data_IF_542812751282
#
_entry.id   IF_542812751282
#
_cell.length_a   1.000
_cell.length_b   1.000
_cell.length_c   1.000
_cell.angle_alpha   90.00
_cell.angle_beta   90.00
_cell.angle_gamma   90.00
#
_symmetry.space_group_name_H-M   'P 1'
#
loop_
_entity.id
_entity.type
_entity.pdbx_description
1 polymer ?
#
# COMPACT_ATOMS: atom_id res chain seq x y z
N UNK A 1 25.38 27.58 55.18
CA UNK A 1 24.85 28.76 54.60
C UNK A 1 25.42 28.25 52.28
N UNK A 2 24.34 27.76 51.75
CA UNK A 2 23.96 28.59 50.88
C UNK A 2 24.50 28.36 49.46
N UNK A 3 23.81 28.00 48.36
CA UNK A 3 23.45 28.03 46.75
C UNK A 3 24.50 28.16 46.08
N UNK A 4 24.88 27.77 44.97
CA UNK A 4 23.32 27.46 44.33
C UNK A 4 23.82 26.53 42.84
N UNK A 5 22.35 26.09 43.25
CA UNK A 5 21.64 25.22 41.85
C UNK A 5 21.46 25.82 40.79
N UNK A 6 20.91 25.41 39.51
CA UNK A 6 20.22 26.03 38.35
C UNK A 6 21.52 26.27 37.51
N UNK A 7 21.82 25.62 36.11
CA UNK A 7 21.26 26.19 34.66
C UNK A 7 22.08 25.04 33.88
N UNK A 8 21.32 24.10 33.55
CA UNK A 8 21.45 23.45 31.93
C UNK A 8 20.11 22.10 31.93
N UNK A 9 19.01 22.61 32.13
CA UNK A 9 17.88 21.99 31.66
C UNK A 9 16.96 22.66 30.73
N UNK A 10 17.84 22.79 29.15
CA UNK A 10 17.08 23.66 28.11
C UNK A 10 17.25 23.23 27.21
N UNK A 11 17.05 22.15 26.59
CA UNK A 11 17.24 21.69 24.81
C UNK A 11 16.10 20.99 24.81
N UNK A 12 15.21 20.33 23.73
CA UNK A 12 14.35 19.56 23.36
C UNK A 12 12.93 19.69 24.02
N UNK A 13 12.21 21.18 24.07
CA UNK A 13 10.91 21.13 24.29
C UNK A 13 10.47 22.45 22.79
N UNK A 14 10.96 21.65 21.65
CA UNK A 14 10.07 22.66 20.48
C UNK A 14 9.67 21.91 19.82
N UNK A 15 8.33 22.01 20.95
CA UNK A 15 6.98 21.74 20.08
C UNK A 15 6.61 23.04 19.42
N UNK A 16 7.26 22.95 18.06
CA UNK A 16 6.78 24.43 17.38
C UNK A 16 5.51 23.37 16.84
N UNK A 17 4.28 24.59 16.51
CA UNK A 17 3.08 24.49 16.60
C UNK A 17 2.93 23.97 14.98
N UNK A 18 2.27 22.37 15.30
CA UNK A 18 2.24 22.04 13.77
C UNK A 18 0.72 21.92 12.98
N UNK A 19 0.00 23.22 13.54
CA UNK A 19 -0.51 23.96 13.00
C UNK A 19 -0.98 25.11 11.29
N UNK A 20 -0.43 23.89 10.75
CA UNK A 20 -0.24 24.64 9.72
C UNK A 20 -1.19 23.78 8.26
N UNK A 21 -1.60 22.64 8.81
CA UNK A 21 -2.48 22.31 7.17
C UNK A 21 -3.65 21.25 7.54
N UNK A 22 -4.60 20.94 7.17
CA UNK A 22 -5.52 20.21 6.88
C UNK A 22 -5.69 19.47 6.10
N UNK A 23 -5.92 17.71 5.93
CA UNK A 23 -5.79 16.64 5.06
C UNK A 23 -7.23 16.13 5.59
N UNK A 24 -7.69 15.50 4.39
CA UNK A 24 -9.54 14.93 4.36
C UNK A 24 -9.02 13.76 3.28
N UNK A 25 -9.84 12.96 3.65
CA UNK A 25 -10.49 12.17 2.19
C UNK A 25 -11.59 12.23 1.05
N UNK A 26 -10.93 12.23 0.37
CA UNK A 26 -11.45 12.56 -1.23
C UNK A 26 -12.12 14.13 -0.96
N UNK A 27 -12.04 15.11 -0.40
CA UNK A 27 -12.56 16.16 -0.73
C UNK A 27 -12.38 17.20 0.53
N UNK A 28 -12.74 18.95 0.61
CA UNK A 28 -12.98 19.36 1.38
C UNK A 28 -14.01 19.04 2.59
N UNK A 29 -13.12 19.21 3.77
CA UNK A 29 -14.41 18.74 4.87
C UNK A 29 -14.64 16.98 4.72
N UNK A 30 -13.50 16.25 4.36
CA UNK A 30 -14.36 14.58 4.17
C UNK A 30 -13.76 14.16 5.30
N UNK A 31 -13.61 12.67 5.56
CA UNK A 31 -13.21 12.29 6.66
C UNK A 31 -11.79 12.39 7.13
N UNK A 32 -11.29 12.62 8.55
CA UNK A 32 -10.19 12.55 8.73
C UNK A 32 -9.84 11.45 9.69
N UNK A 33 -10.54 10.55 9.57
CA UNK A 33 -10.17 8.90 10.42
C UNK A 33 -11.47 7.76 9.48
N UNK A 34 -9.96 7.00 8.91
CA UNK A 34 -10.24 6.18 8.06
C UNK A 34 -9.85 4.79 8.74
N UNK A 35 -10.64 4.20 8.89
CA UNK A 35 -10.13 2.33 9.64
C UNK A 35 -10.75 1.48 8.53
N UNK A 36 -9.55 0.49 8.24
CA UNK A 36 -9.19 -0.46 7.58
C UNK A 36 -9.50 -1.78 8.86
N UNK A 37 -10.78 -2.35 8.32
CA UNK A 37 -10.75 -3.77 8.99
C UNK A 37 -9.54 -5.14 8.41
N UNK A 38 -8.90 -5.48 9.15
CA UNK A 38 -8.34 -6.93 8.86
C UNK A 38 -9.64 -8.22 9.06
N UNK A 39 -9.50 -8.52 7.34
CA UNK A 39 -10.36 -9.60 7.77
C UNK A 39 -10.07 -11.04 8.41
N UNK A 40 -10.96 -11.47 9.46
CA UNK A 40 -9.78 -12.68 9.98
C UNK A 40 -9.01 -13.13 9.01
N UNK A 41 -7.86 -13.85 9.26
CA UNK A 41 -6.76 -14.63 8.98
C UNK A 41 -6.06 -15.49 9.10
N UNK A 42 -5.51 -16.31 8.83
CA UNK A 42 -4.26 -17.57 9.08
C UNK A 42 -3.00 -17.47 8.70
N UNK A 43 -2.31 -18.22 9.81
CA UNK A 43 -0.77 -18.14 9.85
C UNK A 43 -0.57 -19.45 9.49
N UNK A 44 -0.06 -19.74 8.79
CA UNK A 44 0.48 -21.06 8.79
C UNK A 44 2.13 -21.98 9.11
N UNK A 45 1.89 -23.23 9.71
CA UNK A 45 2.85 -23.22 10.39
C UNK A 45 4.08 -23.35 9.74
N UNK A 46 3.91 -23.35 8.95
CA UNK A 46 5.75 -23.01 7.96
C UNK A 46 5.87 -21.96 7.92
N UNK A 47 5.34 -20.50 8.17
CA UNK A 47 5.56 -19.28 8.04
C UNK A 47 6.89 -18.71 8.78
N UNK A 48 7.86 -18.32 8.64
CA UNK A 48 9.00 -18.17 9.21
C UNK A 48 9.54 -16.31 9.70
N UNK A 49 10.27 -16.30 10.70
CA UNK A 49 10.73 -14.98 11.49
C UNK A 49 10.56 -13.88 9.80
N UNK A 50 10.36 -12.84 9.52
CA UNK A 50 10.39 -11.60 8.49
C UNK A 50 9.28 -11.71 7.54
N UNK A 51 8.70 -13.09 7.43
CA UNK A 51 7.36 -13.58 6.59
C UNK A 51 6.46 -12.10 6.16
N UNK A 52 6.06 -11.81 5.18
CA UNK A 52 4.91 -10.93 5.43
C UNK A 52 3.66 -11.73 4.97
N UNK A 53 2.78 -12.36 6.29
CA UNK A 53 2.36 -13.36 6.82
C UNK A 53 0.66 -12.78 6.36
N UNK A 54 0.24 -11.49 6.09
CA UNK A 54 -1.06 -11.18 5.76
C UNK A 54 -0.29 -9.68 4.92
N UNK A 55 -1.05 -9.49 4.02
CA UNK A 55 -1.03 -7.57 3.14
C UNK A 55 -2.07 -7.73 2.65
N UNK A 56 -2.67 -6.23 2.73
CA UNK A 56 -4.61 -5.74 1.86
C UNK A 56 -4.06 -5.96 0.71
N UNK A 57 -5.45 -5.73 0.06
CA UNK A 57 -5.58 -5.62 -1.41
C UNK A 57 -5.28 -3.40 -1.11
N UNK A 58 -4.92 -3.67 -2.25
CA UNK A 58 -4.55 -1.48 -3.10
C UNK A 58 -5.61 -0.60 -1.97
N UNK A 59 -5.37 -0.11 -1.23
CA UNK A 59 -5.75 1.10 -0.93
C UNK A 59 -5.17 2.58 -2.01
N UNK A 60 -6.31 3.11 -2.84
CA UNK A 60 -6.14 4.04 -3.34
C UNK A 60 -7.26 4.93 -2.77
N UNK A 61 -6.91 6.03 -2.80
CA UNK A 61 -7.34 7.10 -2.24
C UNK A 61 -6.93 8.36 -2.61
N UNK A 62 -7.83 9.37 -2.68
CA UNK A 62 -7.97 10.54 -3.23
C UNK A 62 -7.42 11.57 -1.59
N UNK A 63 -6.62 12.04 -1.31
CA UNK A 63 -6.39 12.98 -0.28
C UNK A 63 -6.18 14.22 -1.08
N UNK A 64 -7.33 15.19 -0.12
CA UNK A 64 -7.37 16.25 -0.01
C UNK A 64 -7.09 17.24 0.77
N UNK A 65 -5.59 18.24 0.90
CA UNK A 65 -5.52 19.08 1.56
C UNK A 65 -5.20 20.19 1.26
N UNK A 66 -5.70 21.28 2.34
CA UNK A 66 -6.25 22.79 2.50
C UNK A 66 -5.67 23.42 3.75
N UNK A 67 -6.28 24.66 4.14
CA UNK A 67 -6.00 25.20 5.27
C UNK A 67 -4.41 25.77 5.11
N UNK A 68 -3.57 26.06 4.80
CA UNK A 68 -2.22 26.53 5.29
C UNK A 68 -2.54 27.41 5.91
N UNK A 69 -1.88 27.34 7.12
CA UNK A 69 -1.55 28.56 8.10
C UNK A 69 -0.82 28.78 9.02
N UNK A 70 0.68 28.00 7.97
CA UNK A 70 1.82 28.40 8.76
C UNK A 70 2.62 29.96 9.00
N UNK A 71 3.44 29.96 10.00
CA UNK A 71 3.77 31.27 10.14
C UNK A 71 4.94 31.74 9.03
N UNK A 72 5.18 33.32 8.95
CA UNK A 72 5.64 33.81 7.90
C UNK A 72 5.12 33.67 6.74
N UNK A 73 3.80 33.28 6.42
CA UNK A 73 3.40 33.07 5.19
C UNK A 73 3.96 31.98 4.43
N UNK A 74 4.85 31.06 4.96
CA UNK A 74 5.07 29.54 4.34
C UNK A 74 4.21 28.97 3.77
N UNK A 75 4.66 28.70 2.31
CA UNK A 75 3.84 26.84 1.87
C UNK A 75 4.46 25.97 2.79
N UNK A 76 3.49 24.80 2.29
CA UNK A 76 4.17 23.77 3.29
C UNK A 76 3.54 22.59 2.34
N UNK A 77 4.54 21.89 2.27
CA UNK A 77 4.82 20.36 1.88
C UNK A 77 4.05 19.13 2.50
N UNK A 78 3.25 18.66 1.92
CA UNK A 78 2.84 17.75 2.73
C UNK A 78 3.21 16.02 2.46
N UNK A 79 3.39 15.46 3.59
CA UNK A 79 4.18 14.47 4.28
C UNK A 79 2.84 13.05 4.02
N UNK A 80 3.20 12.16 3.71
CA UNK A 80 2.93 10.81 4.64
C UNK A 80 3.54 10.13 5.59
N UNK A 81 3.08 10.68 6.95
CA UNK A 81 3.99 9.87 8.26
C UNK A 81 2.98 8.61 8.52
N UNK A 82 4.38 7.40 8.18
CA UNK A 82 4.83 6.20 8.47
C UNK A 82 4.46 6.05 10.23
N UNK A 83 3.75 4.95 10.62
CA UNK A 83 3.70 5.20 12.21
C UNK A 83 4.19 6.23 12.66
N UNK A 84 2.82 7.21 12.61
CA UNK A 84 3.09 8.47 13.45
C UNK A 84 2.47 8.46 14.89
N UNK A 85 2.33 6.98 15.55
CA UNK A 85 2.10 6.90 16.86
C UNK A 85 2.79 5.73 17.26
N UNK A 86 4.12 5.78 17.70
CA UNK A 86 4.96 4.48 18.18
C UNK A 86 4.53 4.11 19.21
N UNK A 87 3.82 3.41 19.78
CA UNK A 87 3.33 2.97 20.93
C UNK A 87 2.51 1.67 21.29
N UNK A 88 2.00 1.10 20.62
CA UNK A 88 1.95 -0.34 20.55
C UNK A 88 2.57 -1.30 20.17
N UNK A 89 3.00 -2.12 20.65
CA UNK A 89 4.23 -3.83 20.10
C UNK A 89 3.33 -4.64 20.44
N UNK A 90 3.98 -5.82 19.51
CA UNK A 90 3.45 -7.19 19.62
C UNK A 90 4.86 -7.96 19.48
N UNK A 91 4.76 -9.29 20.68
CA UNK A 91 6.05 -10.21 20.15
C UNK A 91 5.89 -10.51 19.26
N UNK A 92 5.19 -11.12 19.00
CA UNK A 92 4.88 -12.07 17.48
C UNK A 92 4.73 -11.44 16.10
N UNK A 93 4.00 -10.05 15.87
CA UNK A 93 3.31 -9.37 15.14
C UNK A 93 3.75 -7.88 14.72
N UNK A 94 4.67 -7.66 13.54
CA UNK A 94 5.33 -6.79 13.04
C UNK A 94 4.09 -5.70 12.13
N UNK A 95 3.70 -4.81 12.20
CA UNK A 95 2.56 -4.21 11.18
C UNK A 95 3.35 -3.17 10.35
N UNK A 96 3.66 -2.94 9.13
CA UNK A 96 3.83 -1.87 7.99
C UNK A 96 3.16 -2.10 7.05
N UNK A 97 3.69 -0.64 6.22
CA UNK A 97 3.16 -0.22 5.05
C UNK A 97 3.33 -0.36 3.70
N UNK A 98 3.23 -0.74 2.71
CA UNK A 98 4.17 -0.59 1.28
C UNK A 98 3.29 0.60 1.06
N UNK A 99 3.96 1.43 0.73
CA UNK A 99 3.89 2.63 -0.02
C UNK A 99 4.54 3.19 -0.98
N UNK A 100 3.83 3.19 -2.66
CA UNK A 100 4.39 3.27 -3.56
C UNK A 100 5.55 2.41 -4.34
N UNK A 101 5.24 0.70 -3.58
CA UNK A 101 6.18 0.15 -3.42
C UNK A 101 7.39 -0.03 -2.78
N UNK A 102 7.21 0.24 -1.80
CA UNK A 102 8.68 0.60 -0.93
C UNK A 102 7.83 -0.11 0.39
N UNK A 103 8.43 -0.49 1.17
CA UNK A 103 8.02 -1.11 2.66
C UNK A 103 8.60 -0.32 3.61
N UNK A 104 7.29 0.09 4.55
CA UNK A 104 7.99 0.39 5.84
C UNK A 104 7.37 -0.28 6.95
N UNK A 105 8.37 -0.76 7.65
CA UNK A 105 8.29 -1.25 9.26
C UNK A 105 7.74 -0.30 10.44
N UNK A 106 6.78 -0.93 10.83
CA UNK A 106 6.52 0.36 12.11
C UNK A 106 7.67 0.03 13.07
N UNK A 107 8.22 -0.87 13.47
CA UNK A 107 9.47 -0.92 14.31
C UNK A 107 10.55 0.08 14.29
N UNK A 108 10.63 -0.01 12.92
CA UNK A 108 11.82 1.28 12.25
C UNK A 108 11.40 2.57 12.42
N UNK A 109 10.64 2.96 13.09
CA UNK A 109 10.11 4.32 13.63
C UNK A 109 9.48 4.80 12.77
N UNK A 110 8.93 6.48 13.25
CA UNK A 110 8.07 7.23 12.45
C UNK A 110 9.12 7.46 10.77
N UNK A 111 7.97 7.64 9.76
CA UNK A 111 8.53 7.63 8.83
C UNK A 111 8.21 9.49 8.11
N UNK A 112 8.87 9.87 7.71
CA UNK A 112 7.70 10.86 6.77
C UNK A 112 8.30 11.08 5.38
N UNK A 113 7.46 10.80 4.30
CA UNK A 113 7.46 10.47 3.26
C UNK A 113 7.09 11.76 2.13
N UNK A 114 7.90 12.76 1.50
CA UNK A 114 7.13 13.57 0.75
C UNK A 114 6.26 13.30 -0.49
N UNK A 115 5.35 13.50 -0.48
CA UNK A 115 3.88 13.49 -1.57
C UNK A 115 4.32 14.41 -2.61
N UNK A 116 5.21 15.09 -2.69
CA UNK A 116 5.50 16.07 -3.95
C UNK A 116 4.13 17.11 -4.02
N UNK A 117 3.22 17.06 -3.06
CA UNK A 117 2.89 18.04 -2.95
C UNK A 117 2.84 19.31 -1.83
N UNK A 118 2.11 20.23 -2.91
CA UNK A 118 2.31 21.25 -1.42
C UNK A 118 0.95 22.30 -1.67
N UNK A 119 0.88 22.86 -0.46
CA UNK A 119 -0.27 23.91 -0.65
C UNK A 119 0.28 25.43 0.14
N UNK A 120 -0.28 26.26 -0.69
CA UNK A 120 -0.03 27.65 -0.76
C UNK A 120 -0.77 28.49 0.69
N UNK A 121 0.38 29.00 1.42
CA UNK A 121 -0.47 29.84 2.69
C UNK A 121 -1.64 30.92 2.29
N UNK A 122 -2.64 30.43 3.24
CA UNK A 122 -3.96 31.12 2.92
C UNK A 122 -4.06 32.65 2.80
N UNK A 123 -2.97 33.07 4.09
CA UNK A 123 -2.58 34.50 4.41
C UNK A 123 -2.44 34.93 3.30
N UNK A 124 -0.92 34.72 2.84
CA UNK A 124 -0.67 34.98 1.27
C UNK A 124 -1.07 34.95 -0.01
N UNK A 125 -2.34 33.84 0.11
CA UNK A 125 -3.35 33.83 -0.79
C UNK A 125 -3.92 35.10 -1.39
N UNK A 126 -4.07 35.96 -0.40
CA UNK A 126 -5.36 36.57 -0.21
C UNK A 126 -4.82 37.97 -0.25
N UNK A 127 -3.48 38.12 -0.55
CA UNK A 127 -2.80 39.41 -0.45
C UNK A 127 -1.83 39.50 -1.74
N UNK A 128 -2.35 40.23 -2.94
CA UNK A 128 -1.34 40.10 -4.23
C UNK A 128 -0.71 40.95 -4.56
N UNK A 129 -0.13 41.65 -3.23
CA UNK A 129 1.06 43.00 -3.40
C UNK A 129 2.35 41.59 -2.84
N UNK A 130 1.98 40.88 -1.85
CA UNK A 130 2.80 40.25 -0.99
C UNK A 130 3.34 38.75 -2.13
N UNK A 131 1.75 38.27 -2.70
CA UNK A 131 2.94 37.22 -3.43
C UNK A 131 3.22 37.76 -4.67
N UNK A 132 3.53 38.90 -5.16
CA UNK A 132 4.52 39.43 -6.26
C UNK A 132 5.62 40.00 -5.45
N UNK A 133 5.45 40.00 -4.16
CA UNK A 133 7.07 40.50 -3.91
C UNK A 133 7.85 39.22 -3.24
N UNK A 134 7.25 38.19 -2.60
CA UNK A 134 7.52 36.62 -2.77
C UNK A 134 6.96 35.79 -2.74
N UNK A 135 7.48 35.75 -4.28
CA UNK A 135 7.22 34.54 -4.76
C UNK A 135 7.85 33.03 -4.50
N UNK A 136 8.61 32.92 -3.84
CA UNK A 136 9.41 32.44 -3.62
C UNK A 136 8.81 31.13 -2.50
N UNK A 137 7.92 31.74 -1.84
CA UNK A 137 7.02 31.32 -0.48
C UNK A 137 5.49 30.65 -1.13
N UNK A 138 5.58 30.95 -2.34
CA UNK A 138 4.85 29.96 -3.28
C UNK A 138 5.02 28.54 -3.41
N UNK A 139 4.22 27.51 -4.04
CA UNK A 139 4.43 26.07 -4.06
C UNK A 139 4.95 26.23 -5.69
N UNK A 140 4.43 27.09 -6.43
CA UNK A 140 4.72 27.16 -8.07
C UNK A 140 5.85 28.31 -8.36
N UNK A 141 6.38 29.22 -6.91
CA UNK A 141 7.21 30.33 -7.73
C UNK A 141 6.53 31.07 -8.59
N UNK A 142 5.28 31.48 -8.63
CA UNK A 142 4.45 32.33 -9.00
C UNK A 142 3.15 32.87 -8.70
N UNK A 143 2.68 34.06 -8.67
CA UNK A 143 1.73 34.92 -7.92
C UNK A 143 0.40 34.34 -8.93
N UNK A 144 0.90 34.16 -10.27
CA UNK A 144 -0.69 33.74 -11.34
C UNK A 144 -0.82 32.53 -10.82
N UNK A 145 -0.23 31.71 -10.31
CA UNK A 145 -0.22 29.96 -10.37
C UNK A 145 -0.47 30.05 -8.51
N UNK A 146 -1.79 30.16 -8.04
CA UNK A 146 -1.93 29.55 -6.31
C UNK A 146 -2.72 28.81 -6.08
N UNK A 147 -2.69 28.03 -5.40
CA UNK A 147 -2.94 27.06 -4.89
C UNK A 147 -3.00 26.31 -3.30
N UNK A 148 -4.31 26.72 -2.87
CA UNK A 148 -4.33 26.93 -1.71
C UNK A 148 -4.98 25.63 -0.93
N UNK A 149 -5.19 24.46 -2.24
CA UNK A 149 -5.58 23.42 -1.67
C UNK A 149 -4.83 22.31 -2.92
N UNK A 150 -4.77 21.23 -2.22
CA UNK A 150 -3.96 19.89 -3.52
C UNK A 150 -5.44 18.92 -3.35
N UNK A 151 -5.73 18.13 -3.95
CA UNK A 151 -6.04 16.98 -4.11
C UNK A 151 -5.16 16.07 -5.09
N UNK A 152 -4.56 14.80 -4.67
CA UNK A 152 -4.21 13.97 -5.12
C UNK A 152 -3.89 12.60 -4.35
N UNK A 153 -3.79 11.18 -5.65
CA UNK A 153 -4.52 10.05 -5.20
C UNK A 153 -2.90 9.91 -4.05
N UNK A 154 -3.11 8.85 -3.70
CA UNK A 154 -1.98 8.17 -2.68
C UNK A 154 -2.49 6.20 -3.08
N UNK A 155 -1.54 5.33 -3.20
CA UNK A 155 -1.48 3.87 -3.41
C UNK A 155 -0.64 3.38 -2.19
N UNK A 156 -1.16 2.51 -1.59
CA UNK A 156 -0.39 1.62 -0.33
C UNK A 156 -1.31 0.29 -0.15
N UNK A 157 -0.62 -0.49 0.49
CA UNK A 157 -0.92 -1.45 1.37
C UNK A 157 -0.48 -1.56 2.89
N UNK A 158 -1.39 -2.00 3.64
CA UNK A 158 -1.14 -2.55 4.86
C UNK A 158 -1.02 -4.13 5.04
N UNK A 159 0.50 -4.39 5.97
CA UNK A 159 0.79 -5.74 5.85
C UNK A 159 1.44 -5.96 7.52
N UNK A 160 0.69 -7.25 8.03
CA UNK A 160 1.18 -8.25 9.41
C UNK A 160 2.59 -8.91 8.53
N UNK A 161 3.67 -8.44 9.51
CA UNK A 161 5.25 -9.36 9.28
C UNK A 161 5.14 -10.18 10.41
N UNK A 162 5.56 -11.00 10.64
CA UNK A 162 5.89 -12.44 11.35
C UNK A 162 7.35 -12.13 12.00
N UNK A 163 6.96 -11.63 13.62
CA UNK A 163 8.56 -11.28 13.80
C UNK A 163 8.83 -13.17 14.87
N UNK A 164 7.88 -13.78 15.54
CA UNK A 164 7.80 -15.10 15.66
C UNK A 164 6.54 -15.58 15.90
N UNK A 165 6.44 -17.20 15.65
CA UNK A 165 5.11 -18.13 15.56
C UNK A 165 4.90 -18.10 17.01
N UNK A 166 3.18 -17.21 17.25
CA UNK A 166 2.56 -17.42 18.49
C UNK A 166 2.29 -18.78 19.13
N UNK A 167 2.16 -19.02 20.11
CA UNK A 167 1.85 -20.13 21.04
C UNK A 167 0.12 -20.29 20.39
N UNK A 168 -0.29 -21.76 19.76
CA UNK A 168 -1.54 -21.87 19.69
C UNK A 168 -2.59 -21.19 20.51
N UNK A 169 -3.31 -20.20 20.20
CA UNK A 169 -4.33 -19.61 20.88
C UNK A 169 -4.11 -18.74 21.36
N UNK A 170 -3.23 -17.79 20.68
CA UNK A 170 -2.61 -16.17 20.66
C UNK A 170 -3.49 -15.53 20.37
N UNK A 171 -3.70 -14.47 20.59
CA UNK A 171 -4.55 -13.11 20.41
C UNK A 171 -3.62 -12.37 20.34
N UNK A 172 -3.53 -11.26 19.20
CA UNK A 172 -3.21 -10.01 19.33
C UNK A 172 -3.50 -8.98 20.41
N UNK A 173 -3.23 -8.11 21.11
CA UNK A 173 -3.10 -7.05 21.82
C UNK A 173 -3.55 -5.81 21.05
N UNK A 174 -2.77 -6.20 19.87
CA UNK A 174 -3.00 -4.99 18.89
C UNK A 174 -4.71 -4.54 18.39
N UNK A 175 -5.39 -3.61 19.28
CA UNK A 175 -6.16 -3.21 18.56
C UNK A 175 -6.39 -2.78 17.18
N UNK A 176 -6.94 -1.14 17.89
CA UNK A 176 -6.94 0.18 16.57
C UNK A 176 -5.22 0.38 16.57
N UNK A 177 -4.67 0.48 15.39
CA UNK A 177 -3.26 0.94 14.93
C UNK A 177 -3.31 1.65 14.02
N UNK A 178 -2.60 3.27 13.90
CA UNK A 178 -2.44 3.96 12.79
C UNK A 178 -1.43 4.25 12.17
N UNK A 179 -1.72 3.69 10.59
CA UNK A 179 -0.20 2.91 10.02
C UNK A 179 -0.20 4.28 9.24
N UNK A 180 -0.88 5.10 8.71
CA UNK A 180 -0.23 6.40 7.87
C UNK A 180 -1.18 7.60 8.34
N UNK A 181 -0.33 8.85 8.20
CA UNK A 181 -1.16 10.35 8.35
C UNK A 181 -0.69 11.49 7.41
N UNK A 182 -1.34 11.95 6.98
CA UNK A 182 -1.36 13.06 6.13
C UNK A 182 -0.81 14.33 7.02
N UNK A 183 0.16 14.68 6.67
CA UNK A 183 0.16 16.31 7.71
C UNK A 183 1.04 17.15 6.56
N UNK A 184 1.78 17.92 7.24
CA UNK A 184 3.03 18.76 6.54
C UNK A 184 4.20 18.19 7.09
N UNK A 185 5.07 19.06 6.83
CA UNK A 185 6.56 18.49 6.70
C UNK A 185 7.06 18.74 8.20
N UNK A 186 6.58 19.68 8.56
CA UNK A 186 6.66 19.76 10.50
C UNK A 186 6.21 19.14 11.18
N UNK A 187 6.00 18.18 10.45
CA UNK A 187 5.35 16.59 12.02
C UNK A 187 4.13 16.50 12.16
N UNK A 188 3.96 15.57 13.02
CA UNK A 188 2.37 14.96 12.95
C UNK A 188 1.88 15.62 13.97
N UNK A 189 0.74 16.43 13.77
CA UNK A 189 -0.23 17.17 14.77
C UNK A 189 -0.84 16.20 15.18
N UNK A 190 -1.11 16.24 16.51
CA UNK A 190 -1.58 15.82 17.89
C UNK A 190 -2.53 16.35 18.59
N UNK A 191 -3.16 17.52 18.55
CA UNK A 191 -4.03 17.94 18.58
C UNK A 191 -5.35 17.13 18.92
N UNK A 192 -6.13 17.55 19.70
CA UNK A 192 -7.60 16.78 19.76
C UNK A 192 -8.23 17.54 18.45
N UNK A 193 -8.65 18.77 17.99
CA UNK A 193 -8.67 19.15 17.17
C UNK A 193 -7.91 19.30 15.19
N UNK A 194 -7.04 18.46 15.02
CA UNK A 194 -6.41 18.12 14.21
C UNK A 194 -7.14 17.69 13.60
N UNK A 195 -6.97 18.16 12.36
CA UNK A 195 -7.86 17.79 10.83
C UNK A 195 -6.86 16.94 10.05
N UNK A 196 -6.11 16.06 10.36
CA UNK A 196 -5.58 15.53 9.83
C UNK A 196 -6.13 14.14 9.25
N UNK A 197 -5.99 13.70 8.23
CA UNK A 197 -5.79 12.25 7.42
C UNK A 197 -5.31 11.06 7.94
N UNK A 198 -6.09 10.24 9.03
CA UNK A 198 -5.60 9.42 9.50
C UNK A 198 -5.82 7.65 8.93
N UNK A 199 -5.06 6.73 8.37
CA UNK A 199 -5.41 5.58 8.20
C UNK A 199 -5.13 4.53 9.60
N UNK A 200 -5.82 3.66 9.57
CA UNK A 200 -5.83 3.21 11.02
C UNK A 200 -6.51 1.29 10.76
N UNK A 201 -5.31 0.49 11.10
CA UNK A 201 -5.95 -1.06 10.69
C UNK A 201 -6.24 -1.43 12.20
N UNK A 202 -7.48 -2.12 12.00
CA UNK A 202 -7.98 -2.95 13.58
C UNK A 202 -8.46 -4.44 13.02
N UNK A 203 -8.38 -4.90 14.12
CA UNK A 203 -9.04 -6.49 13.95
C UNK A 203 -7.64 -7.53 13.84
N UNK A 204 -6.94 -6.86 14.46
CA UNK A 204 -5.85 -8.03 14.53
C UNK A 204 -5.91 -9.39 15.21
N UNK A 205 -6.84 -8.91 16.56
CA UNK A 205 -6.90 -9.85 17.49
C UNK A 205 -8.21 -11.10 16.67
N UNK A 206 -8.22 -11.10 15.36
CA UNK A 206 -8.68 -12.18 14.83
C UNK A 206 -7.51 -13.23 13.61
N UNK A 207 -6.53 -12.85 14.34
CA UNK A 207 -4.90 -13.95 13.39
C UNK A 207 -5.33 -15.31 14.26
N UNK A 208 -5.80 -16.51 13.50
CA UNK A 208 -5.25 -18.10 13.71
C UNK A 208 -4.16 -18.33 12.92
N UNK A 209 -3.35 -19.17 14.09
CA UNK A 209 -2.32 -19.82 14.07
C UNK A 209 -2.87 -21.01 13.42
N UNK A 210 -2.20 -21.74 12.39
CA UNK A 210 -2.32 -23.08 11.79
C UNK A 210 -1.52 -23.75 12.48
N UNK A 211 -1.88 -25.23 12.11
CA UNK A 211 -1.07 -26.84 12.59
C UNK A 211 -0.79 -26.84 11.35
N UNK A 212 -1.08 -26.38 10.49
CA UNK A 212 0.13 -27.07 8.78
C UNK A 212 -0.50 -25.88 7.56
N UNK A 213 0.06 -25.83 6.39
CA UNK A 213 0.09 -24.82 5.60
C UNK A 213 0.13 -25.48 3.76
N UNK A 214 0.27 -24.62 2.97
CA UNK A 214 0.36 -25.37 1.69
C UNK A 214 1.73 -25.12 0.83
N UNK A 215 1.97 -25.96 0.13
CA UNK A 215 2.97 -25.67 -1.06
C UNK A 215 2.23 -25.30 -2.04
N UNK A 216 3.55 -23.97 -2.43
CA UNK A 216 3.01 -23.82 -4.31
C UNK A 216 4.07 -24.45 -5.17
N UNK A 217 3.21 -24.60 -6.13
CA UNK A 217 4.05 -24.92 -7.58
C UNK A 217 3.12 -24.41 -8.83
N UNK A 218 4.24 -23.79 -9.09
CA UNK A 218 3.76 -23.15 -10.89
C UNK A 218 4.25 -23.86 -12.33
N UNK A 219 3.87 -24.05 -12.75
CA UNK A 219 4.01 -24.17 -14.43
C UNK A 219 3.54 -23.50 -15.53
N UNK A 220 4.67 -23.11 -16.03
CA UNK A 220 6.33 -24.03 -15.97
C UNK A 220 6.89 -23.96 -15.31
N UNK A 221 8.02 -24.84 -14.78
CA UNK A 221 8.58 -25.15 -13.44
C UNK A 221 9.73 -23.76 -13.51
N UNK A 222 9.92 -23.49 -14.79
CA UNK A 222 11.30 -21.93 -14.80
C UNK A 222 10.19 -20.62 -14.80
N UNK A 223 8.83 -20.70 -14.41
CA UNK A 223 8.47 -19.93 -13.78
C UNK A 223 8.12 -18.50 -15.42
N UNK A 224 8.56 -18.58 -16.19
CA UNK A 224 8.17 -18.14 -17.55
C UNK A 224 7.51 -18.12 -18.42
N UNK A 225 6.65 -17.36 -18.95
CA UNK A 225 5.59 -17.66 -20.05
C UNK A 225 6.28 -16.57 -21.25
N UNK A 226 6.35 -17.61 -21.97
CA UNK A 226 6.95 -17.19 -23.19
C UNK A 226 6.06 -17.33 -24.69
N UNK A 227 6.26 -16.14 -24.89
CA UNK A 227 5.16 -15.82 -25.82
C UNK A 227 5.96 -15.91 -27.58
N UNK A 228 7.17 -15.82 -27.39
CA UNK A 228 8.12 -16.00 -28.10
C UNK A 228 8.28 -14.60 -29.19
N UNK A 229 8.08 -14.49 -30.64
CA UNK A 229 8.79 -13.66 -31.37
C UNK A 229 7.13 -13.43 -31.96
N UNK A 230 6.53 -11.86 -31.59
CA UNK A 230 5.45 -11.80 -32.71
C UNK A 230 5.71 -10.49 -32.85
N UNK A 231 4.66 -10.18 -34.19
CA UNK A 231 4.54 -9.01 -35.42
C UNK A 231 3.58 -8.36 -34.46
N UNK A 232 3.53 -6.98 -34.74
CA UNK A 232 2.44 -6.20 -34.83
C UNK A 232 1.45 -6.84 -35.79
N UNK A 233 1.57 -6.75 -36.86
CA UNK A 233 0.54 -7.61 -38.00
C UNK A 233 -0.34 -8.40 -37.01
N UNK A 234 0.64 -9.68 -37.03
CA UNK A 234 -0.16 -10.80 -36.15
C UNK A 234 -1.03 -10.86 -35.18
N UNK A 235 -0.78 -9.48 -34.43
CA UNK A 235 -1.24 -9.20 -33.37
C UNK A 235 -2.98 -8.60 -33.87
N UNK A 236 -2.47 -7.63 -34.48
CA UNK A 236 -3.81 -6.98 -34.72
C UNK A 236 -4.84 -8.13 -35.77
N UNK A 237 -4.73 -9.07 -36.09
CA UNK A 237 -5.48 -10.15 -36.51
C UNK A 237 -5.90 -10.81 -35.55
N UNK A 238 -4.90 -11.33 -34.51
CA UNK A 238 -5.95 -12.21 -32.68
C UNK A 238 -4.52 -11.75 -31.47
N UNK A 239 -5.33 -12.35 -30.68
CA UNK A 239 -4.69 -11.95 -29.48
C UNK A 239 -3.23 -13.21 -29.14
N UNK A 240 -1.82 -13.43 -28.96
CA UNK A 240 -1.31 -14.09 -28.33
C UNK A 240 -1.83 -14.60 -26.92
N UNK A 241 -1.91 -16.01 -26.99
CA UNK A 241 -2.44 -16.38 -25.63
C UNK A 241 -1.26 -17.96 -25.70
N UNK A 242 -0.67 -17.65 -24.27
CA UNK A 242 -0.17 -18.94 -23.53
C UNK A 242 -0.33 -19.59 -22.16
N UNK A 243 -0.51 -20.72 -21.80
CA UNK A 243 -1.09 -21.06 -20.53
C UNK A 243 -0.13 -21.46 -19.56
N UNK A 244 -0.42 -21.16 -18.30
CA UNK A 244 0.74 -21.46 -17.32
C UNK A 244 -0.49 -21.95 -16.20
N UNK A 245 0.43 -22.88 -15.03
CA UNK A 245 -0.80 -22.94 -13.99
C UNK A 245 -0.16 -22.66 -12.39
N UNK A 246 -0.98 -22.55 -11.50
CA UNK A 246 -0.63 -22.88 -10.11
C UNK A 246 -1.07 -23.89 -9.21
N UNK A 247 -0.69 -24.56 -8.69
CA UNK A 247 -0.92 -25.72 -8.14
C UNK A 247 -1.05 -25.19 -6.39
N UNK A 248 -1.88 -25.34 -5.21
CA UNK A 248 -1.06 -25.71 -4.04
C UNK A 248 -1.94 -27.09 -3.38
N UNK A 249 -0.73 -27.27 -2.90
CA UNK A 249 -0.63 -28.47 -2.20
C UNK A 249 -0.95 -28.36 -0.66
N UNK A 250 -1.51 -28.85 -0.02
CA UNK A 250 -1.72 -28.80 1.58
C UNK A 250 -0.72 -30.00 1.74
N UNK A 251 0.12 -29.32 2.95
CA UNK A 251 0.84 -30.20 3.79
C UNK A 251 0.11 -30.94 4.46
N UNK A 252 -0.29 -32.72 4.03
CA UNK A 252 -0.45 -33.24 5.10
C UNK A 252 0.58 -34.21 6.06
N UNK A 253 1.04 -33.70 7.27
CA UNK A 253 1.66 -34.21 8.45
C UNK A 253 0.68 -34.80 9.57
N UNK A 254 0.93 -35.69 10.45
CA UNK A 254 0.34 -36.47 11.67
C UNK A 254 -0.47 -35.27 12.17
N UNK A 255 0.17 -33.82 12.26
CA UNK A 255 -0.55 -32.80 12.79
C UNK A 255 -1.42 -31.71 12.40
N UNK A 256 -1.56 -31.91 11.31
CA UNK A 256 -2.51 -30.95 10.05
C UNK A 256 -4.07 -31.30 10.41
N UNK A 257 -4.52 -30.53 11.19
CA UNK A 257 -5.99 -31.00 11.45
C UNK A 257 -7.06 -30.01 11.35
N UNK A 258 -6.04 -28.40 10.55
CA UNK A 258 -7.27 -27.77 10.80
C UNK A 258 -7.48 -27.40 8.90
N UNK A 259 -9.05 -26.76 8.69
CA UNK A 259 -8.81 -26.28 7.81
C UNK A 259 -8.74 -24.42 7.45
N UNK A 260 -8.35 -24.66 6.11
CA UNK A 260 -7.90 -23.27 5.37
C UNK A 260 -8.34 -23.09 4.20
N UNK A 261 -8.26 -21.88 3.82
CA UNK A 261 -8.23 -21.13 2.26
C UNK A 261 -7.56 -20.40 2.26
N UNK A 262 -7.02 -20.18 0.70
CA UNK A 262 -6.03 -19.49 0.30
C UNK A 262 -6.81 -18.29 -0.57
N UNK A 263 -6.74 -17.17 -0.88
CA UNK A 263 -6.78 -16.11 -1.13
C UNK A 263 -5.83 -16.04 -1.92
N UNK A 264 -5.54 -15.56 -3.64
CA UNK A 264 -4.69 -14.93 -4.08
C UNK A 264 -4.56 -13.97 -5.15
N UNK A 265 -3.57 -13.27 -5.33
CA UNK A 265 -3.56 -12.22 -6.53
C UNK A 265 -2.39 -12.35 -7.76
N UNK A 266 -2.69 -11.72 -8.52
CA UNK A 266 -1.26 -11.31 -9.46
C UNK A 266 -1.14 -10.00 -9.24
N UNK A 267 0.23 -9.57 -8.71
CA UNK A 267 0.46 -8.44 -7.71
C UNK A 267 1.78 -7.92 -8.89
N UNK A 268 1.59 -6.56 -9.22
CA UNK A 268 2.29 -5.85 -9.83
C UNK A 268 2.34 -4.23 -9.36
N UNK A 269 3.97 -3.53 -9.45
CA UNK A 269 3.84 -1.80 -9.34
C UNK A 269 3.70 -1.52 -11.14
N UNK A 270 3.63 -2.12 -12.05
CA UNK A 270 3.50 -1.28 -13.20
C UNK A 270 2.41 -0.80 -13.66
N UNK A 271 2.14 -0.19 -14.75
CA UNK A 271 0.88 0.66 -14.92
C UNK A 271 -0.25 -0.27 -15.31
N UNK A 272 -0.93 -0.14 -14.53
CA UNK A 272 -2.41 -1.13 -15.41
C UNK A 272 -3.79 -0.14 -15.95
N UNK A 273 -4.64 -1.05 -16.95
CA UNK A 273 -5.12 -0.20 -17.75
C UNK A 273 -6.63 -1.09 -18.10
N UNK A 274 -7.69 -0.76 -18.29
CA UNK A 274 -8.83 -1.28 -17.97
C UNK A 274 -9.51 -1.77 -16.85
N UNK A 275 -9.52 -0.85 -16.14
CA UNK A 275 -9.77 -1.15 -14.60
C UNK A 275 -9.47 -2.41 -14.36
N UNK A 276 -7.86 -2.26 -13.99
CA UNK A 276 -6.94 -3.16 -13.62
C UNK A 276 -6.82 -4.11 -14.35
N UNK A 277 -7.59 -4.98 -15.17
CA UNK A 277 -7.74 -6.16 -15.72
C UNK A 277 -6.11 -6.32 -17.07
N UNK A 278 -5.94 -5.74 -17.17
CA UNK A 278 -4.92 -5.11 -18.10
C UNK A 278 -3.32 -4.96 -17.52
N UNK A 279 -2.10 -5.64 -17.52
CA UNK A 279 -1.03 -4.53 -17.44
C UNK A 279 -0.56 -4.08 -18.62
N UNK A 280 -0.09 -2.46 -18.64
CA UNK A 280 0.75 -2.27 -19.69
C UNK A 280 2.15 -2.40 -20.16
N UNK A 281 2.27 -2.86 -21.10
CA UNK A 281 3.74 -3.47 -21.49
C UNK A 281 4.78 -1.85 -21.59
N UNK A 282 4.19 -1.06 -21.79
CA UNK A 282 5.04 0.68 -21.95
C UNK A 282 5.87 0.45 -23.37
N UNK A 283 5.25 -0.53 -24.48
CA UNK A 283 5.92 -0.72 -26.00
C UNK A 283 4.46 -0.44 -26.39
N UNK A 284 3.37 -0.18 -26.39
CA UNK A 284 1.96 -0.19 -27.00
C UNK A 284 1.28 -1.28 -26.96
N UNK A 285 1.69 -2.73 -26.51
CA UNK A 285 0.78 -3.84 -26.04
C UNK A 285 0.74 -4.14 -24.44
N UNK A 286 -0.62 -4.99 -24.06
CA UNK A 286 -0.83 -5.04 -22.89
C UNK A 286 -1.39 -6.51 -22.99
N UNK A 287 -1.21 -6.38 -20.94
CA UNK A 287 -1.06 -8.42 -21.23
C UNK A 287 -2.19 -8.27 -19.65
N UNK A 288 -3.40 -9.48 -20.12
CA UNK A 288 -4.18 -9.66 -19.43
C UNK A 288 -3.98 -11.40 -19.00
N UNK A 289 -3.82 -11.01 -17.73
CA UNK A 289 -4.48 -13.10 -17.16
C UNK A 289 -5.62 -13.34 -16.97
N UNK A 290 -6.08 -14.36 -17.58
CA UNK A 290 -7.58 -15.08 -17.67
C UNK A 290 -7.74 -16.03 -16.97
N UNK A 291 -8.95 -16.45 -16.25
CA UNK A 291 -8.93 -17.48 -15.83
C UNK A 291 -10.66 -17.97 -16.64
N UNK A 292 -10.76 -18.79 -16.95
CA UNK A 292 -12.03 -19.60 -17.64
C UNK A 292 -12.22 -18.27 -18.88
N UNK A 293 -11.11 -17.63 -19.52
CA UNK A 293 -11.84 -16.78 -20.42
C UNK A 293 -11.94 -15.43 -20.08
N UNK A 294 -12.23 -15.19 -18.38
CA UNK A 294 -12.67 -14.30 -17.77
C UNK A 294 -11.25 -13.47 -17.17
N UNK A 295 -10.79 -12.34 -17.43
CA UNK A 295 -9.89 -11.26 -16.99
C UNK A 295 -10.10 -11.22 -16.12
N UNK A 296 -8.75 -11.48 -14.70
CA UNK A 296 -8.46 -11.26 -13.56
C UNK A 296 -8.18 -9.76 -13.45
N UNK A 297 -8.64 -9.48 -12.20
CA UNK A 297 -7.85 -7.61 -11.88
C UNK A 297 -6.50 -8.31 -11.08
N UNK A 298 -5.91 -7.49 -11.44
CA UNK A 298 -4.52 -7.34 -11.00
C UNK A 298 -4.99 -6.70 -9.70
N UNK A 299 -3.53 -7.38 -8.53
CA UNK A 299 -3.64 -6.33 -7.62
C UNK A 299 -4.56 -6.45 -6.40
N UNK A 300 -5.72 -7.68 -7.10
CA UNK A 300 -6.91 -7.95 -6.14
C UNK A 300 -7.03 -9.27 -5.80
N UNK A 301 -6.92 -9.42 -4.68
CA UNK A 301 -7.47 -11.06 -3.87
C UNK A 301 -8.68 -11.40 -4.34
N UNK A 302 -8.67 -12.98 -5.02
CA UNK A 302 -9.31 -13.68 -5.26
C UNK A 302 -9.47 -14.97 -4.35
N UNK A 303 -10.52 -15.78 -4.06
CA UNK A 303 -10.66 -16.94 -4.17
C UNK A 303 -10.09 -18.18 -4.43
N UNK A 304 -8.59 -18.69 -4.24
CA UNK A 304 -7.68 -19.52 -4.95
C UNK A 304 -8.31 -21.32 -5.06
N UNK A 305 -8.38 -21.22 -3.43
CA UNK A 305 -7.83 -23.09 -3.05
C UNK A 305 -9.03 -23.25 -1.56
N UNK A 306 -9.87 -23.90 -1.25
CA UNK A 306 -10.53 -24.32 -0.23
C UNK A 306 -9.73 -25.72 0.38
N UNK A 307 -9.47 -25.93 1.54
CA UNK A 307 -8.51 -26.60 2.16
C UNK A 307 -9.45 -27.24 3.77
N UNK A 308 -10.33 -26.72 3.35
CA UNK A 308 -11.14 -26.79 4.74
C UNK A 308 -12.18 -28.18 5.29
N UNK A 309 -12.22 -28.50 3.52
CA UNK A 309 -12.92 -30.09 3.23
C UNK A 309 -11.70 -31.04 2.80
N UNK A 310 -11.87 -32.02 1.81
CA UNK A 310 -11.37 -33.44 1.96
C UNK A 310 -10.10 -32.90 0.68
N UNK A 311 -10.60 -31.82 0.14
CA UNK A 311 -9.13 -31.67 -0.90
C UNK A 311 -8.06 -31.34 -0.56
N UNK A 312 -6.77 -31.70 -0.75
CA UNK A 312 -5.91 -32.04 -0.43
C UNK A 312 -4.81 -31.00 -1.44
N UNK A 313 -5.00 -30.69 -3.00
CA UNK A 313 -4.48 -30.34 -4.12
C UNK A 313 -6.02 -29.60 -4.74
N UNK A 314 -4.90 -28.27 -5.54
CA UNK A 314 -6.08 -27.23 -5.92
C UNK A 314 -4.99 -26.95 -7.39
N UNK A 315 -5.07 -27.63 -8.38
CA UNK A 315 -4.53 -26.29 -9.25
C UNK A 315 -5.70 -26.19 -10.43
N UNK A 316 -5.14 -24.69 -10.59
CA UNK A 316 -6.10 -23.59 -11.30
C UNK A 316 -4.94 -23.12 -12.86
N UNK A 317 -5.42 -23.27 -14.01
CA UNK A 317 -4.72 -23.58 -15.21
C UNK A 317 -5.26 -21.37 -15.58
N UNK A 318 -4.27 -20.70 -15.75
CA UNK A 318 -4.68 -19.34 -15.93
C UNK A 318 -3.84 -19.03 -17.98
N UNK A 319 -4.31 -18.41 -18.32
CA UNK A 319 -4.26 -18.04 -19.55
C UNK A 319 -3.49 -16.52 -19.66
N UNK A 320 -2.14 -16.42 -20.33
CA UNK A 320 -1.91 -14.91 -20.24
C UNK A 320 -1.80 -14.50 -21.53
N UNK A 321 -2.44 -13.43 -22.14
CA UNK A 321 -2.70 -12.99 -23.12
C UNK A 321 -2.38 -11.53 -23.82
N UNK A 322 -1.64 -11.41 -24.56
CA UNK A 322 -0.73 -10.25 -25.21
C UNK A 322 -2.12 -9.77 -26.45
N UNK A 323 -1.88 -8.45 -26.78
CA UNK A 323 -2.79 -7.99 -27.04
C UNK A 323 -2.25 -6.27 -27.22
N UNK A 324 -2.57 -5.49 -28.78
CA UNK A 324 -1.90 -4.48 -28.46
C UNK A 324 -3.06 -3.26 -28.30
N UNK A 325 -2.36 -2.30 -27.70
CA UNK A 325 -3.40 -1.54 -27.02
C UNK A 325 -4.24 -0.69 -28.00
N UNK A 326 -5.13 -0.49 -28.27
CA UNK A 326 -6.61 0.34 -29.00
C UNK A 326 -5.87 1.47 -29.31
N UNK A 327 -5.84 2.31 -30.45
CA UNK A 327 -5.24 3.80 -30.68
C UNK A 327 -3.60 3.78 -30.46
N UNK A 328 -3.03 2.88 -29.65
CA UNK A 328 -1.19 2.73 -29.44
C UNK A 328 -0.80 2.14 -30.85
N UNK A 329 0.58 2.92 -31.15
CA UNK A 329 1.46 2.66 -31.77
C UNK A 329 2.22 0.95 -31.12
N UNK A 330 2.67 0.32 -31.94
CA UNK A 330 3.13 -1.01 -30.78
C UNK A 330 4.93 -0.59 -31.55
N UNK A 331 5.67 -0.52 -30.17
CA UNK A 331 7.03 -0.26 -30.99
C UNK A 331 7.44 -1.37 -30.56
N UNK A 332 8.44 -2.09 -31.69
CA UNK A 332 9.35 -3.40 -32.00
C UNK A 332 10.55 -3.20 -30.96
N UNK A 333 10.89 -4.33 -30.53
CA UNK A 333 11.89 -4.12 -29.15
C UNK A 333 11.65 -5.43 -28.48
N UNK A 334 12.46 -5.62 -27.51
CA UNK A 334 12.57 -6.53 -26.32
C UNK A 334 11.38 -6.38 -25.11
N UNK A 335 10.57 -6.79 -24.43
CA UNK A 335 9.95 -6.18 -23.66
C UNK A 335 9.52 -7.56 -22.53
N UNK A 336 9.73 -7.34 -20.90
CA UNK A 336 9.45 -8.42 -20.47
C UNK A 336 8.44 -7.58 -19.12
N UNK A 337 7.79 -8.52 -18.45
CA UNK A 337 6.76 -8.32 -17.61
C UNK A 337 6.66 -9.02 -16.49
N UNK A 338 7.12 -8.55 -15.31
CA UNK A 338 6.65 -9.61 -13.75
C UNK A 338 5.67 -9.36 -13.23
N UNK A 339 4.84 -9.99 -13.19
CA UNK A 339 3.59 -10.33 -11.79
C UNK A 339 4.24 -11.70 -10.59
N UNK A 340 4.34 -11.06 -9.44
CA UNK A 340 4.01 -11.78 -8.42
C UNK A 340 2.70 -12.14 -7.96
N UNK A 341 3.16 -13.69 -8.03
CA UNK A 341 1.81 -14.63 -7.51
C UNK A 341 1.80 -14.39 -6.02
N UNK A 342 1.05 -13.62 -5.19
CA UNK A 342 0.73 -13.90 -3.54
C UNK A 342 -0.25 -14.22 -2.95
N UNK A 343 0.18 -15.11 -2.04
CA UNK A 343 -1.28 -15.73 -0.91
C UNK A 343 -1.78 -15.10 0.19
N UNK A 344 -2.55 -15.20 0.51
CA UNK A 344 -3.13 -14.68 1.43
C UNK A 344 -3.76 -16.54 2.66
N UNK A 345 -3.83 -16.55 4.09
CA UNK A 345 -4.42 -17.77 4.52
C UNK A 345 -5.36 -17.48 5.14
N UNK A 346 -6.54 -17.90 5.21
CA UNK A 346 -7.97 -17.70 5.77
C UNK A 346 -8.66 -18.79 6.44
#
# INVERSE_FOLDING_TARGET
MRRAALLLLGLLLFTGRALALDCFLNGPGGAVDVTAQVEPFAVPANATPGDIIWESGDYTLTVYCDNNTADQHERENVFAWINPYPSQTDPYYQLGVNFNGQQFDAAGGLYGLDTHQCVDNNVLAQNPDLMREHPEKLCSGNAAQVHTSRAFNVRFRLYVKLNSLPPPGYQSALGSYTLVQFDGKGGINQLPDARNLKYRLNGLNNITVLDCGAALTVHPENQIVDFGTVSAADLANAPRERTFSVTATKTQDHTCSMGFRLAAEFYTDQPLLAGNTALDLQNGLMLNILEAKTPLVFNHYFLFADFSTHSLSVERTFTARLLPIPGRTVTPGPWEATTVFKINYY
#
